data_IF_771621873146
#
_entry.id   IF_771621873146
#
_cell.length_a   1.000
_cell.length_b   1.000
_cell.length_c   1.000
_cell.angle_alpha   90.00
_cell.angle_beta   90.00
_cell.angle_gamma   90.00
#
_symmetry.space_group_name_H-M   'P 1'
#
loop_
_entity.id
_entity.type
_entity.pdbx_description
1 polymer ?
#
# COMPACT_ATOMS: atom_id res chain seq x y z
N UNK A 1 -21.18 -24.12 10.54
CA UNK A 1 -21.34 -23.46 9.11
C UNK A 1 -20.94 -22.17 9.05
N UNK A 2 -19.72 -22.24 8.20
CA UNK A 2 -19.32 -20.97 7.43
C UNK A 2 -18.40 -21.24 6.16
N UNK A 3 -18.47 -21.53 5.09
CA UNK A 3 -17.56 -21.92 3.94
C UNK A 3 -16.43 -20.85 3.89
N UNK A 4 -15.18 -21.50 3.65
CA UNK A 4 -14.36 -20.64 3.66
C UNK A 4 -15.00 -19.98 2.06
N UNK A 5 -14.23 -18.74 2.37
CA UNK A 5 -14.12 -17.76 1.81
C UNK A 5 -13.33 -17.90 0.40
N UNK A 6 -13.26 -19.34 -0.26
CA UNK A 6 -12.98 -19.19 -1.70
C UNK A 6 -13.55 -18.99 -3.04
N UNK A 7 -11.78 -17.88 -3.29
CA UNK A 7 -11.92 -16.62 -4.43
C UNK A 7 -11.94 -17.74 -5.76
N UNK A 8 -13.63 -17.80 -6.05
CA UNK A 8 -14.28 -18.84 -6.96
C UNK A 8 -13.71 -17.71 -8.72
N UNK A 9 -12.31 -16.86 -8.43
CA UNK A 9 -12.16 -16.31 -9.57
C UNK A 9 -10.53 -15.59 -9.60
N UNK A 10 -9.64 -15.94 -10.43
CA UNK A 10 -8.03 -15.75 -10.42
C UNK A 10 -7.41 -14.26 -9.80
N UNK A 11 -8.40 -13.37 -9.30
CA UNK A 11 -7.58 -12.24 -9.01
C UNK A 11 -7.61 -12.72 -7.84
N UNK A 12 -6.27 -12.19 -7.34
CA UNK A 12 -5.39 -12.18 -5.71
C UNK A 12 -6.40 -11.52 -4.66
N UNK A 13 -6.46 -11.52 -3.87
CA UNK A 13 -7.29 -10.77 -2.61
C UNK A 13 -6.85 -9.48 -2.52
N UNK A 14 -7.35 -8.34 -2.69
CA UNK A 14 -6.71 -6.88 -2.96
C UNK A 14 -7.49 -6.35 -1.34
N UNK A 15 -7.03 -5.64 -0.79
CA UNK A 15 -7.73 -4.92 0.25
C UNK A 15 -8.40 -3.31 -0.43
N UNK A 16 -10.01 -3.57 -0.18
CA UNK A 16 -10.88 -2.64 -0.30
C UNK A 16 -9.81 -1.33 0.03
N UNK A 17 -10.73 0.02 -1.13
CA UNK A 17 -10.00 0.95 -1.01
C UNK A 17 -11.14 1.95 -1.29
N UNK A 18 -11.08 2.96 -1.16
CA UNK A 18 -11.84 4.03 -1.27
C UNK A 18 -10.95 5.73 -1.46
N UNK A 19 -11.50 6.17 -2.97
CA UNK A 19 -11.26 7.38 -2.81
C UNK A 19 -11.57 8.47 -2.11
N UNK A 20 -11.01 9.06 -1.80
CA UNK A 20 -11.05 10.15 -0.62
C UNK A 20 -9.96 11.88 -1.37
N UNK A 21 -10.77 12.76 -1.56
CA UNK A 21 -10.51 14.07 -1.95
C UNK A 21 -9.44 14.39 -0.32
N UNK A 22 -8.16 15.17 -0.85
CA UNK A 22 -7.19 15.85 0.11
C UNK A 22 -7.59 17.40 -0.37
N UNK A 23 -7.72 18.27 0.47
CA UNK A 23 -7.11 19.70 -0.19
C UNK A 23 -6.00 20.16 0.84
N UNK A 24 -4.42 20.16 -0.21
CA UNK A 24 -3.44 20.79 0.39
C UNK A 24 -2.95 22.59 -0.47
N UNK A 25 -2.43 23.32 -0.13
CA UNK A 25 -2.31 24.38 -0.92
C UNK A 25 -1.21 23.87 -2.24
N UNK A 26 -1.24 24.44 -3.02
CA UNK A 26 -0.28 24.05 -4.26
C UNK A 26 1.33 24.33 -4.11
N UNK A 27 1.67 24.95 -3.20
CA UNK A 27 3.19 25.04 -2.81
C UNK A 27 3.18 23.48 -2.13
N UNK A 28 2.50 23.02 -1.06
CA UNK A 28 2.51 21.85 -0.58
C UNK A 28 2.27 20.56 -1.95
N UNK A 29 1.96 20.41 -2.41
CA UNK A 29 1.53 19.28 -3.61
C UNK A 29 2.76 19.27 -4.79
N UNK A 30 3.70 20.70 -4.61
CA UNK A 30 4.93 21.03 -5.42
C UNK A 30 5.61 19.84 -4.90
N UNK A 31 5.82 19.99 -3.26
CA UNK A 31 7.01 19.32 -2.86
C UNK A 31 6.51 17.96 -2.32
N UNK A 32 5.50 17.51 -2.46
CA UNK A 32 4.83 16.00 -2.23
C UNK A 32 5.51 15.53 -3.48
N UNK A 33 5.12 15.95 -4.57
CA UNK A 33 5.03 15.73 -5.96
C UNK A 33 7.09 15.35 -5.84
N UNK A 34 8.19 16.31 -5.62
CA UNK A 34 9.25 16.58 -5.82
C UNK A 34 9.34 14.80 -4.91
N UNK A 35 9.36 15.25 -3.65
CA UNK A 35 9.50 13.85 -2.55
C UNK A 35 8.89 12.64 -2.63
N UNK A 36 7.75 12.09 -3.81
CA UNK A 36 7.34 11.11 -4.31
C UNK A 36 7.89 10.74 -5.07
N UNK A 37 9.08 11.06 -5.88
CA UNK A 37 9.74 10.85 -7.39
C UNK A 37 9.95 9.15 -7.00
N UNK A 38 10.39 8.51 -5.94
CA UNK A 38 11.22 7.44 -5.90
C UNK A 38 9.94 6.37 -5.70
N UNK A 39 8.72 6.67 -5.63
CA UNK A 39 7.50 6.56 -5.18
C UNK A 39 7.07 5.38 -6.61
N UNK A 40 6.46 4.25 -6.70
CA UNK A 40 5.74 4.17 -8.21
C UNK A 40 4.54 5.20 -7.94
N UNK A 41 4.11 5.74 -7.53
CA UNK A 41 3.25 6.95 -7.12
C UNK A 41 3.06 7.87 -6.34
N UNK A 42 2.54 8.95 -5.97
CA UNK A 42 1.90 10.19 -5.44
C UNK A 42 0.90 9.12 -4.09
N UNK A 43 -0.07 8.53 -4.40
CA UNK A 43 -0.56 7.89 -3.18
C UNK A 43 0.07 7.20 -2.86
N UNK A 44 0.80 6.14 -3.12
CA UNK A 44 1.98 5.37 -2.75
C UNK A 44 2.41 6.14 -1.66
N UNK A 45 3.14 7.20 -1.92
CA UNK A 45 4.50 7.72 -1.12
C UNK A 45 3.62 8.30 0.18
N UNK A 46 2.24 8.93 -0.36
CA UNK A 46 1.08 9.07 1.19
C UNK A 46 0.68 7.86 1.67
N UNK A 47 0.40 6.81 1.28
CA UNK A 47 0.46 5.57 2.11
C UNK A 47 1.54 5.38 2.95
N UNK A 48 3.08 5.43 1.94
CA UNK A 48 4.56 5.20 3.53
C UNK A 48 4.45 6.71 4.62
N UNK A 49 4.07 7.86 4.19
CA UNK A 49 4.13 8.03 5.17
C UNK A 49 2.83 8.19 6.39
N UNK A 50 1.54 7.81 6.18
CA UNK A 50 0.47 7.67 7.09
C UNK A 50 0.72 6.17 7.41
N UNK A 51 1.06 5.09 7.18
CA UNK A 51 1.40 4.06 7.93
C UNK A 51 2.63 4.09 8.87
N UNK A 52 3.99 4.44 8.31
CA UNK A 52 4.92 5.06 9.39
C UNK A 52 4.10 6.12 10.55
N UNK A 53 3.45 6.92 10.41
CA UNK A 53 3.16 7.40 11.43
C UNK A 53 2.28 6.64 12.28
N UNK A 54 1.17 6.21 12.32
CA UNK A 54 0.71 4.75 12.77
C UNK A 54 1.22 3.94 13.56
N UNK A 55 2.29 3.46 13.11
CA UNK A 55 3.20 2.58 13.12
C UNK A 55 3.67 3.20 14.37
N UNK A 56 4.18 4.39 14.29
CA UNK A 56 5.33 4.94 15.18
C UNK A 56 4.10 5.14 17.00
N UNK A 57 2.82 5.09 16.55
CA UNK A 57 2.27 5.57 17.11
C UNK A 57 1.52 4.62 18.26
N UNK A 58 1.92 3.61 17.52
CA UNK A 58 2.08 1.89 17.62
C UNK A 58 -0.15 1.81 17.65
N UNK A 59 -0.52 2.59 16.53
CA UNK A 59 -2.00 2.13 15.88
C UNK A 59 -2.04 1.16 15.01
N UNK A 60 -0.76 0.56 14.53
CA UNK A 60 -0.95 0.04 13.11
C UNK A 60 0.33 -1.01 13.40
N UNK A 61 0.34 -2.58 13.84
CA UNK A 61 1.45 -3.37 14.00
C UNK A 61 2.33 -3.16 12.12
N UNK A 62 3.80 -3.62 12.72
CA UNK A 62 4.30 -3.29 11.24
C UNK A 62 4.45 -4.04 10.17
N UNK A 63 3.82 -5.50 10.77
CA UNK A 63 2.97 -6.57 9.79
C UNK A 63 1.71 -6.29 9.15
N UNK A 64 1.13 -5.63 9.42
CA UNK A 64 -0.26 -5.15 9.07
C UNK A 64 0.24 -3.83 7.94
N UNK A 65 1.33 -3.62 7.90
CA UNK A 65 2.23 -3.00 6.81
C UNK A 65 1.76 -3.54 4.74
N UNK A 66 0.85 -2.33 4.30
CA UNK A 66 0.82 -3.28 3.13
C UNK A 66 2.23 -3.29 2.31
N UNK A 67 2.92 -4.63 2.17
CA UNK A 67 4.16 -5.50 1.61
C UNK A 67 3.76 -4.82 -0.17
N UNK A 68 4.35 -3.78 -0.60
CA UNK A 68 4.86 -3.78 -1.84
C UNK A 68 5.15 -5.21 -2.32
N UNK A 69 4.29 -5.59 -3.20
CA UNK A 69 4.60 -6.77 -3.89
C UNK A 69 5.89 -6.52 -4.74
N UNK A 70 7.14 -7.23 -4.12
CA UNK A 70 8.23 -7.29 -4.78
C UNK A 70 7.56 -7.80 -5.67
N UNK A 71 7.31 -8.40 -6.95
CA UNK A 71 7.17 -9.01 -8.04
C UNK A 71 9.16 -9.02 -8.37
N UNK A 72 9.58 -10.19 -7.70
CA UNK A 72 10.65 -10.93 -7.94
C UNK A 72 11.06 -11.87 -6.72
N UNK A 73 10.33 -12.90 -5.99
CA UNK A 73 11.24 -13.98 -5.91
C UNK A 73 10.88 -14.69 -6.92
N UNK A 74 12.19 -14.91 -8.02
CA UNK A 74 12.11 -15.89 -8.61
C UNK A 74 11.69 -17.34 -7.75
N UNK A 75 10.57 -18.16 -8.26
CA UNK A 75 10.72 -19.99 -7.56
C UNK A 75 11.22 -20.15 -8.51
N UNK A 76 12.27 -20.54 -8.64
CA UNK A 76 13.59 -21.28 -9.26
C UNK A 76 13.43 -22.99 -8.44
N UNK A 77 12.19 -23.53 -8.28
CA UNK A 77 11.89 -24.83 -7.89
C UNK A 77 12.50 -25.62 -8.78
N UNK A 78 13.20 -26.53 -8.83
CA UNK A 78 13.15 -28.09 -9.45
C UNK A 78 14.65 -27.86 -10.23
N UNK A 79 15.30 -29.25 -10.15
CA UNK A 79 16.71 -29.65 -10.67
C UNK A 79 17.39 -30.64 -9.07
#
# INVERSE_FOLDING_TARGET
MLMSKVNKGGRPFTEPSSLRSVRLPVRLWNMVYKASKDFRSVNEYFLSLVENDLIKRKMLKRSERKKLSSNNKNNSTKG
#
